data_IF_866299567127
#
_entry.id   IF_866299567127
#
_cell.length_a   1.000
_cell.length_b   1.000
_cell.length_c   1.000
_cell.angle_alpha   90.00
_cell.angle_beta   90.00
_cell.angle_gamma   90.00
#
_symmetry.space_group_name_H-M   'P 1'
#
loop_
_entity.id
_entity.type
_entity.pdbx_description
1 polymer ?
#
# COMPACT_ATOMS: atom_id res chain seq x y z
N UNK A 1 1.73 -23.02 25.89
CA UNK A 1 1.76 -23.03 24.35
C UNK A 1 2.68 -22.15 23.89
N UNK A 2 3.85 -22.42 22.92
CA UNK A 2 5.39 -21.89 23.45
C UNK A 2 4.82 -20.71 21.94
N UNK A 3 5.97 -19.67 22.72
CA UNK A 3 6.46 -18.83 21.57
C UNK A 3 7.37 -18.86 20.65
N UNK A 4 7.89 -20.51 20.73
CA UNK A 4 8.43 -20.48 19.68
C UNK A 4 8.55 -20.13 18.36
N UNK A 5 6.86 -19.93 17.40
CA UNK A 5 6.95 -19.01 16.43
C UNK A 5 7.62 -17.95 16.37
N UNK A 6 6.95 -17.01 17.73
CA UNK A 6 6.97 -15.72 17.67
C UNK A 6 8.60 -15.29 18.06
N UNK A 7 9.61 -16.48 18.88
CA UNK A 7 10.88 -16.03 18.81
C UNK A 7 11.49 -16.52 17.15
N UNK A 8 11.21 -18.12 16.42
CA UNK A 8 11.71 -17.77 15.18
C UNK A 8 11.35 -16.47 14.26
N UNK A 9 10.29 -16.03 14.60
CA UNK A 9 10.00 -14.75 13.35
C UNK A 9 10.90 -13.58 14.01
N UNK A 10 11.48 -13.45 15.24
CA UNK A 10 12.05 -12.71 15.73
C UNK A 10 13.96 -13.29 15.37
N UNK A 11 14.09 -14.06 15.75
CA UNK A 11 15.66 -15.06 15.10
C UNK A 11 15.77 -14.70 13.37
N UNK A 12 14.77 -14.87 12.91
CA UNK A 12 14.90 -14.63 11.05
C UNK A 12 15.13 -12.94 10.84
N UNK A 13 14.45 -12.43 11.93
CA UNK A 13 15.08 -10.63 11.74
C UNK A 13 16.03 -10.61 12.16
N UNK A 14 16.83 -11.12 13.27
CA UNK A 14 17.99 -10.99 13.80
C UNK A 14 19.41 -11.56 12.77
N UNK A 15 18.78 -12.37 12.42
CA UNK A 15 19.69 -13.14 11.27
C UNK A 15 20.30 -12.44 10.09
N UNK A 16 19.26 -11.50 9.89
CA UNK A 16 19.61 -10.61 8.67
C UNK A 16 20.03 -9.19 8.86
N UNK A 17 20.60 -9.21 10.11
CA UNK A 17 20.47 -7.84 10.85
C UNK A 17 22.48 -8.01 11.38
N UNK A 18 22.48 -9.39 11.68
CA UNK A 18 23.92 -9.81 12.28
C UNK A 18 24.74 -10.41 11.24
N UNK A 19 24.98 -9.71 9.87
CA UNK A 19 26.14 -9.81 9.98
C UNK A 19 26.45 -8.46 8.60
N UNK A 20 26.82 -7.51 9.09
CA UNK A 20 26.31 -6.23 8.91
C UNK A 20 27.21 -5.42 7.02
N UNK A 21 27.60 -6.32 6.75
CA UNK A 21 27.69 -6.51 5.15
C UNK A 21 27.52 -7.31 4.49
N UNK A 22 27.91 -8.87 4.61
CA UNK A 22 27.53 -9.91 3.65
C UNK A 22 26.06 -9.77 3.05
N UNK A 23 25.46 -9.60 4.48
CA UNK A 23 23.82 -9.78 4.08
C UNK A 23 23.36 -8.79 3.23
N UNK A 24 23.74 -7.42 3.56
CA UNK A 24 23.36 -5.94 3.14
C UNK A 24 23.94 -6.51 1.00
N UNK A 25 24.87 -6.18 1.06
CA UNK A 25 25.54 -7.20 -0.28
C UNK A 25 24.98 -8.08 -1.03
N UNK A 26 24.50 -9.29 -0.55
CA UNK A 26 23.76 -9.92 -1.11
C UNK A 26 22.30 -9.89 -1.34
N UNK A 27 21.91 -8.98 -0.88
CA UNK A 27 20.15 -8.05 -0.91
C UNK A 27 20.53 -7.66 -2.25
N UNK A 28 21.50 -6.41 -2.36
CA UNK A 28 21.98 -5.72 -3.20
C UNK A 28 21.85 -6.29 -4.67
N UNK A 29 22.87 -7.58 -4.36
CA UNK A 29 23.01 -8.08 -5.80
C UNK A 29 21.82 -8.82 -6.62
N UNK A 30 20.99 -9.57 -5.34
CA UNK A 30 20.15 -10.07 -6.23
C UNK A 30 19.00 -9.17 -6.49
N UNK A 31 18.40 -8.10 -5.68
CA UNK A 31 17.94 -6.82 -6.45
C UNK A 31 18.24 -6.20 -8.41
N UNK A 32 19.79 -6.01 -7.58
CA UNK A 32 20.14 -5.74 -9.16
C UNK A 32 20.30 -6.65 -10.34
N UNK A 33 20.18 -7.91 -9.86
CA UNK A 33 19.90 -9.16 -10.64
C UNK A 33 18.36 -9.13 -11.21
N UNK A 34 17.34 -8.84 -10.25
CA UNK A 34 16.71 -9.16 -11.09
C UNK A 34 15.74 -7.50 -12.01
N UNK A 35 16.44 -6.07 -11.25
CA UNK A 35 16.43 -5.21 -11.97
C UNK A 35 17.02 -5.53 -13.57
N UNK A 36 18.49 -5.78 -13.66
CA UNK A 36 18.85 -6.28 -15.21
C UNK A 36 18.15 -7.14 -16.32
N UNK A 37 17.25 -8.47 -15.85
CA UNK A 37 16.26 -9.44 -16.18
C UNK A 37 15.39 -8.87 -16.39
N UNK A 38 15.11 -7.73 -15.68
CA UNK A 38 13.47 -6.73 -16.29
C UNK A 38 13.91 -5.94 -17.30
N UNK A 39 15.32 -4.99 -17.14
CA UNK A 39 15.52 -4.24 -18.63
C UNK A 39 15.67 -4.74 -19.74
N UNK A 40 16.40 -5.90 -19.44
CA UNK A 40 16.59 -6.75 -20.61
C UNK A 40 15.26 -7.32 -21.26
N UNK A 41 14.21 -7.85 -20.39
CA UNK A 41 13.00 -7.73 -21.34
C UNK A 41 12.49 -6.75 -21.65
N UNK A 42 12.17 -5.45 -20.72
CA UNK A 42 12.04 -4.48 -21.89
C UNK A 42 12.36 -4.42 -22.80
N UNK A 43 14.05 -4.28 -23.08
CA UNK A 43 14.42 -3.73 -24.39
C UNK A 43 14.27 -4.51 -25.87
N UNK A 44 14.35 -5.89 -25.34
CA UNK A 44 13.49 -6.84 -26.20
C UNK A 44 12.22 -6.73 -26.88
N UNK A 45 11.32 -6.68 -25.66
CA UNK A 45 9.79 -6.08 -25.93
C UNK A 45 10.11 -4.96 -27.22
N UNK A 46 10.72 -4.09 -27.17
CA UNK A 46 11.28 -2.94 -27.66
C UNK A 46 11.61 -2.90 -29.37
N UNK A 47 12.44 -3.56 -29.31
CA UNK A 47 13.14 -4.23 -30.58
C UNK A 47 12.07 -5.11 -31.14
N UNK A 48 11.40 -5.95 -30.62
CA UNK A 48 10.34 -6.99 -31.45
C UNK A 48 9.17 -6.29 -31.97
N UNK A 49 8.98 -5.15 -30.89
CA UNK A 49 7.66 -4.16 -31.49
C UNK A 49 7.61 -3.44 -32.33
N UNK A 50 9.69 -2.20 -32.76
CA UNK A 50 9.70 -2.16 -33.72
C UNK A 50 8.85 -2.01 -35.43
N UNK A 51 8.93 -3.35 -35.51
CA UNK A 51 7.92 -3.58 -36.61
C UNK A 51 6.90 -3.41 -36.50
N UNK A 52 5.91 -3.15 -35.58
CA UNK A 52 4.50 -2.64 -35.39
C UNK A 52 4.13 -1.46 -35.63
N UNK A 53 4.97 -0.36 -35.45
CA UNK A 53 4.99 0.95 -35.22
C UNK A 53 4.26 1.20 -36.70
N UNK A 54 4.36 1.18 -37.15
CA UNK A 54 3.99 1.75 -38.52
C UNK A 54 2.42 2.02 -39.10
N UNK A 55 1.50 2.09 -38.37
CA UNK A 55 0.53 1.96 -38.54
C UNK A 55 -0.19 3.44 -37.76
N UNK A 56 -0.25 4.48 -38.24
CA UNK A 56 -0.77 5.63 -37.82
C UNK A 56 -2.16 5.30 -37.15
N UNK A 57 -3.48 4.75 -37.36
CA UNK A 57 -4.30 4.35 -37.23
C UNK A 57 -4.42 3.15 -35.80
N UNK A 58 -3.28 3.07 -35.62
CA UNK A 58 -3.67 2.12 -34.44
C UNK A 58 -2.87 2.69 -33.17
N UNK A 59 -2.26 4.08 -33.30
CA UNK A 59 -1.90 4.94 -32.29
C UNK A 59 -3.18 5.66 -31.66
N UNK A 60 -4.36 5.67 -31.92
CA UNK A 60 -5.25 6.48 -31.85
C UNK A 60 -5.71 5.54 -30.71
N UNK A 61 -6.60 5.93 -29.76
CA UNK A 61 -7.03 5.69 -28.65
C UNK A 61 -8.58 5.18 -29.23
N UNK A 62 -9.16 3.88 -29.23
CA UNK A 62 -10.30 3.40 -29.79
C UNK A 62 -11.47 3.66 -29.18
N UNK A 63 -12.25 4.56 -29.15
CA UNK A 63 -13.46 5.28 -28.46
C UNK A 63 -14.66 4.72 -29.83
N UNK A 64 -14.81 3.97 -30.73
CA UNK A 64 -15.86 3.39 -31.31
C UNK A 64 -15.79 4.15 -32.93
N UNK A 65 -14.09 4.21 -33.20
CA UNK A 65 -14.25 4.45 -34.88
C UNK A 65 -14.16 5.90 -34.90
N UNK A 66 -14.49 6.70 -33.70
CA UNK A 66 -15.12 8.40 -34.30
C UNK A 66 -13.76 9.53 -33.69
N UNK A 67 -13.46 10.44 -33.93
CA UNK A 67 -12.05 11.40 -33.79
C UNK A 67 -12.73 11.64 -32.35
N UNK A 68 -11.76 11.74 -31.26
CA UNK A 68 -12.19 12.10 -30.31
C UNK A 68 -13.21 13.86 -30.05
N UNK A 69 -13.46 14.37 -29.92
CA UNK A 69 -14.31 16.05 -30.14
C UNK A 69 -14.13 16.60 -29.05
N UNK A 70 -13.34 16.16 -27.93
CA UNK A 70 -13.41 16.84 -26.87
C UNK A 70 -11.65 16.77 -26.22
N UNK A 71 -11.39 17.37 -25.48
CA UNK A 71 -10.70 17.32 -24.33
C UNK A 71 -10.77 15.87 -23.22
N UNK A 72 -10.20 15.17 -23.28
CA UNK A 72 -10.18 13.82 -22.45
C UNK A 72 -10.39 14.02 -20.98
N UNK A 73 -10.39 15.09 -20.26
CA UNK A 73 -10.06 15.80 -18.73
C UNK A 73 -11.09 15.92 -18.44
N UNK A 74 -12.79 15.27 -18.53
CA UNK A 74 -13.81 15.44 -17.31
C UNK A 74 -13.47 15.59 -15.94
N UNK A 75 -13.94 16.42 -15.60
CA UNK A 75 -13.82 16.44 -14.21
C UNK A 75 -13.89 15.24 -13.11
N UNK A 76 -13.37 14.50 -12.28
CA UNK A 76 -13.04 13.96 -12.12
C UNK A 76 -13.61 13.64 -10.83
N UNK A 77 -15.04 12.46 -10.40
CA UNK A 77 -15.62 12.35 -9.41
C UNK A 77 -15.06 12.52 -7.70
N UNK A 78 -15.90 13.62 -6.99
CA UNK A 78 -15.46 14.15 -5.81
C UNK A 78 -15.79 12.90 -4.19
N UNK A 79 -16.33 11.76 -5.08
CA UNK A 79 -17.01 10.82 -3.76
C UNK A 79 -15.41 9.84 -3.88
N UNK A 80 -14.72 9.57 -5.12
CA UNK A 80 -13.65 8.44 -5.18
C UNK A 80 -12.29 9.72 -4.24
N UNK A 81 -12.92 10.85 -4.13
CA UNK A 81 -11.53 11.67 -3.35
C UNK A 81 -11.57 11.50 -2.19
N UNK A 82 -12.93 11.73 -1.75
CA UNK A 82 -13.09 11.18 -0.28
C UNK A 82 -13.10 10.21 0.40
N UNK A 83 -12.86 8.77 -0.56
CA UNK A 83 -12.69 7.79 -0.09
C UNK A 83 -11.16 7.69 0.34
N UNK A 84 -10.52 8.29 -0.67
CA UNK A 84 -8.75 8.44 -0.96
C UNK A 84 -8.90 9.19 0.44
N UNK A 85 -8.93 10.13 0.86
CA UNK A 85 -8.75 10.76 2.20
C UNK A 85 -8.73 10.68 3.28
N UNK A 86 -9.95 9.24 3.45
CA UNK A 86 -10.76 8.38 4.57
C UNK A 86 -9.60 7.53 4.66
N UNK A 87 -9.10 6.83 3.83
CA UNK A 87 -8.23 5.57 3.49
C UNK A 87 -7.28 6.59 4.26
N UNK A 88 -6.60 7.24 3.96
CA UNK A 88 -4.92 8.24 4.24
C UNK A 88 -5.03 8.58 5.88
N UNK A 89 -6.39 8.76 6.31
CA UNK A 89 -6.01 9.12 7.54
C UNK A 89 -6.44 7.83 8.40
N UNK A 90 -7.08 7.06 8.33
CA UNK A 90 -7.09 5.75 8.41
C UNK A 90 -6.25 5.04 8.43
N UNK A 91 -5.61 4.66 8.16
CA UNK A 91 -3.89 3.93 7.83
C UNK A 91 -3.09 4.57 8.59
N UNK A 92 -3.11 6.44 8.67
CA UNK A 92 -2.28 6.71 9.70
C UNK A 92 -2.43 6.22 11.18
N UNK A 93 -4.00 5.95 11.32
CA UNK A 93 -4.40 5.95 12.94
C UNK A 93 -4.19 4.29 13.50
N UNK A 94 -4.25 3.50 12.21
CA UNK A 94 -3.81 2.54 12.56
C UNK A 94 -2.21 2.29 12.56
N UNK A 95 -1.21 2.81 12.14
CA UNK A 95 -0.07 3.33 12.42
C UNK A 95 0.35 3.11 13.72
N UNK A 96 -0.34 3.85 14.20
CA UNK A 96 -0.69 5.02 15.75
C UNK A 96 -0.31 3.45 16.60
N UNK A 97 -1.76 3.46 16.62
CA UNK A 97 -2.30 1.90 16.81
C UNK A 97 -1.19 0.94 17.22
N UNK A 98 -0.46 0.55 16.34
CA UNK A 98 -0.10 -0.46 15.97
C UNK A 98 1.59 -0.31 17.37
N UNK A 99 2.29 1.03 17.03
CA UNK A 99 3.06 1.70 17.85
C UNK A 99 3.05 1.39 19.35
N UNK A 100 1.08 1.80 19.94
CA UNK A 100 1.09 1.63 20.85
C UNK A 100 1.28 0.00 20.96
N UNK A 101 0.59 -1.20 20.43
CA UNK A 101 0.61 -2.04 21.13
C UNK A 101 1.99 -2.97 21.61
N UNK A 102 2.74 -2.15 20.35
CA UNK A 102 3.97 -2.81 20.50
C UNK A 102 4.99 -1.84 21.77
N UNK A 103 4.32 -0.92 22.20
CA UNK A 103 4.83 -0.61 23.57
C UNK A 103 3.93 -1.11 24.81
N UNK A 104 2.56 -1.65 24.79
CA UNK A 104 2.43 -2.74 25.49
C UNK A 104 3.18 -3.83 26.04
N UNK A 105 3.26 -4.36 24.91
CA UNK A 105 4.00 -6.02 24.61
C UNK A 105 5.43 -5.88 25.68
N UNK A 106 5.89 -4.89 25.48
CA UNK A 106 6.84 -4.71 26.61
C UNK A 106 6.71 -4.59 28.35
N UNK A 107 5.65 -3.98 28.28
CA UNK A 107 5.27 -3.56 29.69
C UNK A 107 4.09 -4.21 30.00
N UNK A 108 3.78 -5.45 29.80
CA UNK A 108 2.78 -6.43 30.24
C UNK A 108 2.44 -6.64 32.06
N UNK A 109 3.27 -6.45 32.52
CA UNK A 109 2.84 -6.74 33.76
C UNK A 109 2.33 -5.81 34.74
N UNK A 110 2.47 -4.08 34.07
CA UNK A 110 1.88 -3.32 34.59
C UNK A 110 0.99 -2.27 33.84
N UNK A 111 0.20 -3.07 32.88
CA UNK A 111 -0.79 -2.25 32.14
C UNK A 111 -1.35 -1.55 32.78
N UNK A 112 -1.68 -0.35 32.67
CA UNK A 112 -1.94 0.50 33.08
C UNK A 112 -3.75 0.71 32.85
N UNK A 113 -4.55 0.60 33.67
CA UNK A 113 -6.21 0.58 33.27
C UNK A 113 -6.28 2.19 31.90
N UNK A 114 -5.28 3.17 32.38
CA UNK A 114 -5.35 4.45 31.75
C UNK A 114 -5.04 4.10 30.14
N UNK A 115 -3.85 2.98 30.21
CA UNK A 115 -3.80 3.09 28.77
C UNK A 115 -4.60 2.00 27.74
N UNK A 116 -5.31 1.20 28.77
CA UNK A 116 -6.45 0.58 27.65
C UNK A 116 -7.41 1.32 27.29
N UNK A 117 -8.06 2.50 28.46
CA UNK A 117 -8.76 3.45 28.31
C UNK A 117 -8.71 4.37 27.04
N UNK A 118 -7.34 4.09 27.16
CA UNK A 118 -6.75 5.82 25.69
C UNK A 118 -6.95 4.50 24.51
N UNK A 119 -6.57 3.28 24.65
CA UNK A 119 -6.55 2.51 23.36
C UNK A 119 -8.01 2.41 22.84
N UNK A 120 -8.57 2.30 23.43
CA UNK A 120 -10.77 1.87 23.80
C UNK A 120 -10.91 3.63 22.78
N UNK A 121 -10.89 4.15 23.38
CA UNK A 121 -11.48 5.62 23.08
C UNK A 121 -10.73 5.92 21.79
N UNK A 122 -9.30 5.53 21.08
CA UNK A 122 -8.69 5.53 19.76
C UNK A 122 -9.78 5.37 19.04
N UNK A 123 -10.09 3.41 19.56
CA UNK A 123 -10.83 2.61 18.58
C UNK A 123 -11.98 3.38 18.34
N UNK A 124 -12.91 3.97 19.15
CA UNK A 124 -14.29 4.66 19.67
C UNK A 124 -14.05 5.64 18.30
N UNK A 125 -13.16 6.46 18.10
CA UNK A 125 -13.57 7.89 17.48
C UNK A 125 -13.09 7.17 16.16
N UNK A 126 -12.13 5.77 15.39
CA UNK A 126 -11.96 5.36 14.36
C UNK A 126 -13.67 4.61 14.22
N UNK A 127 -14.28 4.00 14.91
CA UNK A 127 -15.85 3.83 14.42
C UNK A 127 -16.34 4.75 14.65
N UNK A 128 -16.62 5.69 15.04
CA UNK A 128 -17.63 6.90 15.07
C UNK A 128 -17.45 7.60 13.24
N UNK A 129 -15.74 7.86 13.33
CA UNK A 129 -15.80 8.50 11.84
C UNK A 129 -16.05 7.64 10.52
N UNK A 130 -15.85 6.05 10.67
CA UNK A 130 -16.50 5.41 9.61
C UNK A 130 -18.08 5.39 9.62
N UNK A 131 -18.68 5.28 10.96
CA UNK A 131 -20.27 5.29 10.95
C UNK A 131 -20.51 6.57 10.19
N UNK A 132 -19.68 7.55 10.33
CA UNK A 132 -20.45 8.99 9.73
C UNK A 132 -20.58 8.94 8.70
N UNK A 133 -19.44 8.41 7.55
CA UNK A 133 -19.16 8.47 6.45
C UNK A 133 -20.20 7.40 5.56
N UNK A 134 -20.39 6.24 6.29
CA UNK A 134 -21.59 5.54 5.63
C UNK A 134 -22.91 6.11 5.78
N UNK A 135 -22.84 7.10 6.77
CA UNK A 135 -24.22 8.10 6.79
C UNK A 135 -24.58 8.99 5.79
N UNK A 136 -23.36 9.30 5.20
CA UNK A 136 -23.37 10.04 4.54
C UNK A 136 -23.24 9.65 2.70
N UNK A 137 -23.66 8.46 2.79
CA UNK A 137 -23.40 8.12 1.53
C UNK A 137 -22.40 7.82 0.69
N UNK A 138 -21.24 8.40 0.93
CA UNK A 138 -20.17 8.74 -0.11
C UNK A 138 -19.51 7.11 -0.49
N UNK A 139 -20.10 5.71 0.47
CA UNK A 139 -19.74 4.99 0.01
C UNK A 139 -20.55 3.82 -0.90
N UNK A 140 -21.88 4.58 -1.18
CA UNK A 140 -23.05 3.87 -2.01
C UNK A 140 -22.69 4.27 -3.58
N UNK A 141 -22.05 3.69 -4.27
CA UNK A 141 -21.86 3.67 -5.59
C UNK A 141 -23.34 3.19 -6.94
N UNK A 142 -24.12 3.68 -6.55
CA UNK A 142 -25.35 3.61 -7.19
C UNK A 142 -25.71 4.72 -8.00
N UNK A 143 -25.78 4.20 -9.42
CA UNK A 143 -26.02 5.23 -9.84
C UNK A 143 -27.65 5.02 -10.56
#
# INVERSE_FOLDING_TARGET
MNNVWMNKWFEGSESLLGSSSWGFLSGWYFVLGVACVSVIMCGLSLTICERSRWNKDQKVAFECGFDPLSSVRTPFSLPFFLVALLFLIFDVEVVLLLCVCYSLKSSFFSLSLLSLFMCALFCLVLLLGLAHEMNEGSLDWRH
#
